data_IF_094482166611
#
_entry.id   IF_094482166611
#
_cell.length_a   1.000
_cell.length_b   1.000
_cell.length_c   1.000
_cell.angle_alpha   90.00
_cell.angle_beta   90.00
_cell.angle_gamma   90.00
#
_symmetry.space_group_name_H-M   'P 1'
#
loop_
_entity.id
_entity.type
_entity.pdbx_description
1 polymer ?
#
# COMPACT_ATOMS: atom_id res chain seq x y z
N UNK A 1 21.65 5.55 19.76
CA UNK A 1 21.65 4.79 18.05
C UNK A 1 20.72 4.02 17.52
N UNK A 2 20.40 4.34 16.67
CA UNK A 2 19.22 2.96 15.56
C UNK A 2 20.24 1.86 15.59
N UNK A 3 19.18 0.97 15.81
CA UNK A 3 19.72 -0.31 15.13
C UNK A 3 19.04 -0.51 13.77
N UNK A 4 18.56 0.03 13.02
CA UNK A 4 18.32 0.68 11.62
C UNK A 4 18.18 2.06 11.34
N UNK A 5 19.49 2.51 10.34
CA UNK A 5 18.79 4.02 10.31
C UNK A 5 17.73 4.07 9.21
N UNK A 6 17.50 3.28 8.40
CA UNK A 6 16.33 3.53 7.38
C UNK A 6 15.83 2.25 7.38
N UNK A 7 14.12 2.84 7.59
CA UNK A 7 12.85 2.21 7.83
C UNK A 7 12.46 2.34 6.46
N UNK A 8 12.27 1.37 5.70
CA UNK A 8 11.31 0.81 4.00
C UNK A 8 10.16 0.47 4.20
N UNK A 9 9.12 1.24 4.53
CA UNK A 9 7.37 0.92 4.67
C UNK A 9 6.53 0.99 2.96
N UNK A 10 6.32 -0.27 3.25
CA UNK A 10 5.46 -0.49 2.09
C UNK A 10 4.29 0.95 3.04
N UNK A 11 2.86 0.98 2.40
CA UNK A 11 2.10 1.98 2.36
C UNK A 11 0.53 1.16 2.80
N UNK A 12 0.30 0.49 1.72
CA UNK A 12 -1.07 -0.02 2.05
C UNK A 12 -0.83 -1.23 3.00
N UNK A 13 -2.14 -1.33 3.92
CA UNK A 13 -1.88 -2.66 5.23
C UNK A 13 -0.74 -2.88 5.52
N UNK A 14 -0.09 -1.87 5.59
CA UNK A 14 1.30 -1.49 6.14
C UNK A 14 1.67 0.12 7.40
N UNK A 15 1.36 0.94 6.62
CA UNK A 15 0.75 2.24 7.42
C UNK A 15 0.08 2.61 7.38
N UNK A 16 -1.23 2.77 6.57
CA UNK A 16 -2.25 2.58 6.48
C UNK A 16 -2.90 1.66 6.77
N UNK A 17 -4.59 1.22 6.69
CA UNK A 17 -5.90 0.35 6.77
C UNK A 17 -6.44 0.23 5.71
N UNK A 18 -5.88 0.24 4.14
CA UNK A 18 -6.31 0.67 3.08
C UNK A 18 -7.39 -0.42 2.62
N UNK A 19 -7.27 -1.62 3.24
CA UNK A 19 -7.90 -2.69 2.67
C UNK A 19 -9.41 -2.71 3.87
N UNK A 20 -9.39 -2.29 4.70
CA UNK A 20 -10.11 -2.29 5.80
C UNK A 20 -10.78 -1.21 5.47
N UNK A 21 -10.44 0.10 5.81
CA UNK A 21 -11.45 1.67 5.54
C UNK A 21 -11.76 2.29 4.16
N UNK A 22 -11.30 1.80 3.36
CA UNK A 22 -11.45 2.12 2.18
C UNK A 22 -11.77 0.93 1.11
N UNK A 23 -10.86 0.20 0.54
CA UNK A 23 -11.23 -0.60 -0.42
C UNK A 23 -12.40 -1.65 -0.19
N UNK A 24 -12.29 -2.42 0.90
CA UNK A 24 -12.75 -3.27 1.31
C UNK A 24 -14.75 -2.31 1.26
N UNK A 25 -15.14 -0.89 1.88
CA UNK A 25 -15.91 -0.42 2.40
C UNK A 25 -16.95 -0.24 0.51
N UNK A 26 -15.83 0.18 -0.11
CA UNK A 26 -16.02 0.22 -1.16
C UNK A 26 -16.70 -0.55 -2.48
N UNK A 27 -15.92 -1.35 -2.24
CA UNK A 27 -15.97 -3.13 -3.52
C UNK A 27 -17.65 -3.23 -2.58
N UNK A 28 -17.90 -3.84 -1.47
CA UNK A 28 -19.02 -3.83 -0.54
C UNK A 28 -20.04 -2.92 -1.43
N UNK A 29 -20.03 -1.72 -1.60
CA UNK A 29 -20.92 -0.96 -2.28
C UNK A 29 -21.25 -1.03 -3.98
N UNK A 30 -20.10 -2.13 -4.28
CA UNK A 30 -20.29 -2.23 -6.01
C UNK A 30 -20.47 -3.45 -5.84
N UNK A 31 -20.11 -4.56 -5.03
CA UNK A 31 -20.67 -5.44 -5.42
C UNK A 31 -22.36 -5.51 -4.91
N UNK A 32 -22.91 -4.53 -4.56
CA UNK A 32 -24.20 -4.44 -3.88
C UNK A 32 -24.89 -3.83 -4.91
N UNK A 33 -24.36 -3.14 -6.68
CA UNK A 33 -24.96 -2.85 -7.35
C UNK A 33 -24.65 -3.47 -8.59
N UNK A 34 -23.86 -4.33 -8.32
CA UNK A 34 -24.12 -5.41 -9.62
C UNK A 34 -24.56 -6.65 -9.23
N UNK A 35 -24.49 -7.20 -8.25
CA UNK A 35 -24.86 -8.45 -7.48
C UNK A 35 -25.67 -8.51 -6.36
N UNK A 36 -27.49 -7.47 -6.46
CA UNK A 36 -27.79 -7.18 -5.28
C UNK A 36 -27.91 -8.51 -4.08
N UNK A 37 -27.94 -7.95 -2.68
CA UNK A 37 -28.37 -9.01 -1.55
C UNK A 37 -27.07 -9.95 -1.49
N UNK A 38 -26.10 -10.09 -2.53
CA UNK A 38 -24.56 -10.54 -2.06
C UNK A 38 -23.70 -9.71 -0.87
N UNK A 39 -23.25 -10.61 -0.12
CA UNK A 39 -22.43 -10.13 1.03
C UNK A 39 -21.03 -10.80 1.18
N UNK A 40 -20.16 -10.21 1.45
CA UNK A 40 -19.10 -10.62 1.74
C UNK A 40 -18.10 -9.61 2.88
N UNK A 41 -17.22 -11.19 4.20
CA UNK A 41 -16.74 -10.41 5.19
C UNK A 41 -15.56 -9.81 4.37
N UNK A 42 -14.86 -8.96 5.57
CA UNK A 42 -13.43 -8.59 4.99
C UNK A 42 -12.20 -9.37 5.05
N UNK A 43 -12.15 -10.95 6.00
CA UNK A 43 -11.62 -11.21 5.93
C UNK A 43 -11.37 -12.26 4.73
N UNK A 44 -12.95 -12.54 3.75
CA UNK A 44 -13.50 -13.57 2.81
C UNK A 44 -12.79 -12.01 1.50
N UNK A 45 -12.67 -11.24 1.83
CA UNK A 45 -12.46 -9.89 0.35
C UNK A 45 -10.69 -9.73 0.38
N UNK A 46 -10.05 -10.08 1.66
CA UNK A 46 -9.21 -9.53 1.79
C UNK A 46 -8.24 -11.50 1.51
N UNK A 47 -8.56 -11.91 1.96
CA UNK A 47 -8.40 -13.72 1.32
C UNK A 47 -8.54 -13.95 -0.10
N UNK A 48 -9.32 -13.50 -0.80
CA UNK A 48 -9.80 -13.50 -2.34
C UNK A 48 -8.73 -12.56 -2.90
N UNK A 49 -7.98 -11.33 -2.38
CA UNK A 49 -7.52 -10.54 -3.19
C UNK A 49 -5.76 -10.91 -2.95
N UNK A 50 -5.30 -11.95 -1.73
CA UNK A 50 -4.36 -12.45 -1.63
C UNK A 50 -3.93 -13.65 -2.51
N UNK A 51 -4.86 -14.56 -2.65
CA UNK A 51 -5.02 -15.84 -3.25
C UNK A 51 -5.49 -15.67 -4.75
N UNK A 52 -6.17 -14.49 -5.25
CA UNK A 52 -6.19 -14.66 -6.31
C UNK A 52 -6.15 -13.43 -7.17
N UNK A 53 -5.91 -12.22 -5.93
CA UNK A 53 -5.48 -10.90 -6.92
C UNK A 53 -6.82 -10.34 -7.31
N UNK A 54 -7.38 -9.32 -6.85
CA UNK A 54 -8.76 -8.53 -7.14
C UNK A 54 -9.84 -8.69 -8.31
N UNK A 55 -8.99 -8.48 -9.26
CA UNK A 55 -9.62 -9.01 -10.66
C UNK A 55 -10.49 -10.68 -10.62
N UNK A 56 -9.70 -11.32 -10.45
CA UNK A 56 -9.74 -12.96 -10.75
C UNK A 56 -10.82 -13.15 -9.45
N UNK A 57 -10.21 -12.47 -8.56
CA UNK A 57 -11.45 -12.91 -7.37
C UNK A 57 -13.28 -12.20 -8.03
N UNK A 58 -13.20 -11.33 -8.32
CA UNK A 58 -13.98 -10.54 -8.95
C UNK A 58 -14.79 -11.56 -10.41
N UNK A 59 -13.79 -12.19 -11.18
CA UNK A 59 -14.31 -13.25 -11.83
C UNK A 59 -15.01 -14.32 -11.38
N UNK A 60 -14.18 -14.79 -10.76
CA UNK A 60 -13.93 -16.22 -10.28
C UNK A 60 -15.18 -16.49 -8.95
N UNK A 61 -15.49 -15.33 -8.28
CA UNK A 61 -16.38 -15.50 -7.07
C UNK A 61 -17.79 -14.81 -7.33
N UNK A 62 -17.69 -13.68 -8.17
CA UNK A 62 -18.95 -12.60 -8.21
C UNK A 62 -19.21 -12.39 -9.68
N UNK A 63 -18.58 -13.45 -10.82
CA UNK A 63 -19.12 -13.89 -12.07
C UNK A 63 -19.02 -11.87 -12.89
N UNK A 64 -17.88 -11.37 -12.58
CA UNK A 64 -17.88 -9.58 -13.20
C UNK A 64 -17.14 -10.07 -14.41
N UNK A 65 -18.14 -9.38 -15.31
CA UNK A 65 -17.41 -8.81 -16.72
C UNK A 65 -16.48 -8.26 -16.67
N UNK A 66 -15.65 -8.20 -17.97
CA UNK A 66 -14.50 -7.27 -17.96
C UNK A 66 -14.82 -5.78 -17.63
N UNK A 67 -15.94 -5.24 -18.19
CA UNK A 67 -16.70 -3.83 -18.14
C UNK A 67 -16.91 -3.34 -16.76
N UNK A 68 -17.55 -4.22 -15.99
CA UNK A 68 -17.82 -3.75 -14.58
C UNK A 68 -15.98 -3.78 -13.88
N UNK A 69 -15.59 -4.57 -14.10
CA UNK A 69 -14.32 -4.78 -13.62
C UNK A 69 -13.36 -3.23 -13.64
N UNK A 70 -13.97 -3.06 -15.11
CA UNK A 70 -13.20 -1.40 -15.08
C UNK A 70 -13.96 -0.16 -14.84
N UNK A 71 -15.42 -0.56 -14.91
CA UNK A 71 -16.27 0.60 -14.32
C UNK A 71 -16.06 0.23 -12.54
N UNK A 72 -15.52 -0.55 -11.78
CA UNK A 72 -15.35 -0.26 -10.70
C UNK A 72 -14.00 0.00 -10.27
N UNK A 73 -13.25 -0.20 -11.09
CA UNK A 73 -11.31 0.49 -10.84
C UNK A 73 -11.75 2.05 -11.36
N UNK A 74 -12.79 2.68 -12.18
CA UNK A 74 -13.02 4.02 -12.63
C UNK A 74 -14.10 4.81 -11.34
N UNK A 75 -14.35 3.80 -10.55
CA UNK A 75 -15.31 4.35 -9.65
C UNK A 75 -13.99 4.17 -7.95
N UNK A 76 -13.45 3.79 -8.00
CA UNK A 76 -12.62 3.84 -6.60
C UNK A 76 -11.23 4.46 -7.15
N UNK A 77 -10.83 4.96 -8.28
CA UNK A 77 -9.96 6.19 -8.40
C UNK A 77 -10.67 7.38 -8.03
N UNK A 78 -12.21 7.86 -7.95
CA UNK A 78 -12.61 8.69 -7.84
C UNK A 78 -12.93 8.54 -6.40
N UNK A 79 -13.56 7.39 -5.82
CA UNK A 79 -13.90 7.18 -4.14
C UNK A 79 -12.72 7.71 -3.43
N UNK A 80 -11.64 6.91 -3.67
CA UNK A 80 -10.31 7.40 -2.64
C UNK A 80 -9.51 8.64 -2.91
N UNK A 81 -10.07 9.25 -4.02
CA UNK A 81 -9.60 10.81 -3.42
C UNK A 81 -10.00 11.45 -2.36
N UNK A 82 -11.32 11.34 -1.79
CA UNK A 82 -12.25 11.91 -0.85
C UNK A 82 -12.65 10.96 0.36
N UNK A 83 -11.79 9.81 0.46
CA UNK A 83 -11.61 8.25 1.40
C UNK A 83 -9.73 8.19 1.53
N UNK A 84 -9.81 9.27 2.68
CA UNK A 84 -8.09 8.36 3.08
C UNK A 84 -8.04 7.41 4.25
N UNK A 85 -7.65 6.48 3.60
CA UNK A 85 -7.13 5.63 4.79
C UNK A 85 -6.98 5.85 6.36
N UNK A 86 -7.10 5.10 7.11
CA UNK A 86 -7.05 5.48 8.44
C UNK A 86 -5.55 4.73 8.97
N UNK A 87 -4.38 5.56 9.17
CA UNK A 87 -3.07 5.05 9.90
C UNK A 87 -3.31 3.40 10.81
N UNK A 88 -2.31 3.01 10.99
CA UNK A 88 -2.32 2.03 11.89
C UNK A 88 -1.88 2.42 13.04
N UNK A 89 -2.80 2.33 14.22
CA UNK A 89 -2.22 2.62 15.51
C UNK A 89 -0.95 2.45 16.33
N UNK A 90 -0.16 3.64 16.34
CA UNK A 90 1.31 3.37 16.88
C UNK A 90 2.61 3.71 15.75
N UNK A 91 1.55 3.62 14.85
CA UNK A 91 2.99 3.88 12.89
C UNK A 91 3.52 5.25 13.04
N UNK A 92 2.79 6.23 13.64
CA UNK A 92 2.91 8.33 13.40
C UNK A 92 3.90 7.90 14.86
N UNK A 93 4.03 7.28 15.89
CA UNK A 93 5.01 7.17 16.93
C UNK A 93 6.13 6.66 16.77
N UNK A 94 6.33 5.88 15.33
CA UNK A 94 7.64 5.13 15.31
C UNK A 94 8.02 5.72 13.86
N UNK A 95 7.40 6.47 12.97
CA UNK A 95 7.43 7.46 12.18
C UNK A 95 8.46 8.66 12.77
N UNK A 96 8.11 9.54 13.78
CA UNK A 96 8.27 10.36 14.22
C UNK A 96 9.71 10.32 14.76
N UNK A 97 9.98 8.98 16.37
CA UNK A 97 10.98 9.02 16.95
C UNK A 97 11.95 8.21 15.36
N UNK A 98 11.92 7.73 14.48
CA UNK A 98 12.71 7.35 13.56
C UNK A 98 13.32 8.91 13.14
N UNK A 99 12.51 9.61 12.52
CA UNK A 99 13.21 11.08 12.20
C UNK A 99 13.68 11.72 13.31
N UNK A 100 13.39 12.23 14.55
CA UNK A 100 14.00 12.89 15.66
C UNK A 100 15.38 11.97 15.84
N UNK A 101 15.37 10.71 15.63
CA UNK A 101 16.38 10.11 16.12
C UNK A 101 17.70 10.11 14.77
N UNK A 102 17.54 11.08 13.24
CA UNK A 102 18.65 11.32 12.24
C UNK A 102 18.46 10.05 11.40
N UNK A 103 17.30 8.73 11.77
CA UNK A 103 16.77 8.28 10.77
C UNK A 103 15.91 8.50 9.37
N UNK A 104 15.96 7.60 8.72
CA UNK A 104 15.19 7.64 7.20
C UNK A 104 14.06 7.33 7.07
N UNK A 105 12.84 7.46 6.68
CA UNK A 105 11.62 6.76 6.09
C UNK A 105 11.38 6.65 4.84
N UNK A 106 11.65 6.02 3.93
CA UNK A 106 11.59 5.42 2.69
C UNK A 106 10.21 5.01 2.30
N UNK A 107 9.62 5.14 1.48
CA UNK A 107 8.22 3.81 1.16
C UNK A 107 8.52 3.48 -0.33
N UNK A 108 8.41 2.11 0.16
CA UNK A 108 8.30 1.14 -1.39
C UNK A 108 6.83 0.79 -1.58
N UNK A 109 6.36 0.99 -2.60
CA UNK A 109 4.77 0.52 -2.24
C UNK A 109 3.93 0.18 -4.04
N UNK A 110 3.07 -0.27 -3.93
CA UNK A 110 2.15 -0.35 -5.48
C UNK A 110 0.99 0.69 -5.60
N UNK A 111 1.31 1.62 -4.11
CA UNK A 111 0.33 2.89 -4.34
C UNK A 111 0.84 3.74 -5.06
N UNK A 112 -0.29 4.91 -5.42
CA UNK A 112 0.26 6.19 -6.36
C UNK A 112 0.82 6.96 -5.25
N UNK A 113 2.33 7.78 -5.86
CA UNK A 113 2.86 8.83 -4.97
C UNK A 113 2.39 9.86 -4.60
N UNK A 114 1.17 10.15 -5.34
CA UNK A 114 0.05 11.26 -4.89
C UNK A 114 -0.52 10.71 -3.58
N UNK A 115 -1.10 9.41 -3.28
CA UNK A 115 -1.81 8.66 -2.09
C UNK A 115 -0.93 9.26 -1.16
N UNK A 116 0.35 8.24 -1.33
CA UNK A 116 1.37 8.56 0.00
C UNK A 116 1.60 9.44 0.37
N UNK A 117 1.73 10.44 -0.40
CA UNK A 117 1.93 11.77 0.14
C UNK A 117 0.88 12.39 0.62
N UNK A 118 -0.06 12.62 0.47
CA UNK A 118 -1.46 12.98 0.99
C UNK A 118 -1.41 12.30 2.53
N UNK A 119 -1.56 10.97 2.26
CA UNK A 119 -1.51 9.93 3.78
C UNK A 119 -0.67 10.94 4.54
N UNK A 120 0.47 10.49 4.28
CA UNK A 120 1.74 11.05 5.20
C UNK A 120 1.37 12.38 5.59
N UNK A 121 1.05 13.48 4.87
CA UNK A 121 0.71 14.89 4.99
C UNK A 121 0.00 14.84 6.08
N UNK A 122 -1.23 14.37 5.90
CA UNK A 122 -2.63 14.72 6.27
C UNK A 122 -2.48 13.71 7.98
N UNK A 123 -2.13 12.64 7.65
CA UNK A 123 -1.88 11.87 9.52
C UNK A 123 -0.60 11.95 10.45
N UNK A 124 0.32 12.54 9.65
CA UNK A 124 1.65 12.48 10.34
C UNK A 124 2.21 13.84 10.14
N UNK A 125 2.07 14.30 9.58
CA UNK A 125 2.10 16.21 9.17
C UNK A 125 4.13 15.88 8.67
N UNK A 126 4.64 14.46 8.40
CA UNK A 126 6.13 14.53 7.80
C UNK A 126 6.20 13.21 6.87
N UNK A 127 6.73 13.97 5.69
CA UNK A 127 6.70 13.23 4.91
C UNK A 127 8.23 12.74 4.69
N UNK A 128 7.80 11.36 4.10
CA UNK A 128 9.00 10.23 3.80
C UNK A 128 10.04 11.00 2.74
N UNK A 129 11.14 10.43 3.43
CA UNK A 129 12.49 11.15 2.62
C UNK A 129 12.93 10.48 0.91
N UNK A 130 12.21 9.46 0.65
CA UNK A 130 11.92 9.18 -0.33
C UNK A 130 10.55 8.09 -0.99
N UNK A 131 10.17 8.50 -1.61
CA UNK A 131 8.71 7.40 -2.51
C UNK A 131 9.24 6.75 -3.72
N UNK A 132 8.76 5.22 -3.54
CA UNK A 132 8.61 4.72 -4.94
C UNK A 132 7.72 3.81 -5.10
N UNK A 133 6.96 4.73 -5.94
CA UNK A 133 5.44 4.08 -6.10
C UNK A 133 4.74 3.45 -7.48
N UNK A 134 3.73 3.28 -7.51
CA UNK A 134 3.36 2.61 -8.71
C UNK A 134 3.39 3.52 -10.18
N UNK A 135 3.92 4.60 -9.41
CA UNK A 135 4.15 5.61 -11.22
C UNK A 135 5.82 5.27 -11.70
N UNK A 136 6.22 4.30 -11.18
CA UNK A 136 7.87 3.88 -11.85
C UNK A 136 7.44 3.01 -12.78
N UNK A 137 8.09 2.49 -13.68
CA UNK A 137 7.87 1.40 -14.54
C UNK A 137 7.65 -0.19 -13.87
N UNK A 138 6.79 -0.73 -14.67
CA UNK A 138 6.55 -2.31 -14.32
C UNK A 138 7.74 -3.07 -13.70
N UNK A 139 8.71 -2.84 -14.57
CA UNK A 139 10.37 -3.30 -14.31
C UNK A 139 11.50 -3.15 -13.07
N UNK A 140 10.76 -1.95 -12.49
CA UNK A 140 11.29 -1.22 -11.47
C UNK A 140 10.58 -1.45 -10.11
N UNK A 141 8.95 -1.57 -10.27
CA UNK A 141 8.36 -1.98 -9.35
C UNK A 141 8.86 -3.00 -8.30
N UNK A 142 8.08 -3.63 -6.71
CA UNK A 142 8.03 -4.65 -6.42
C UNK A 142 7.35 -5.78 -7.42
N UNK A 143 8.52 -6.96 -7.49
CA UNK A 143 9.89 -7.33 -6.19
C UNK A 143 11.18 -6.94 -7.23
N UNK A 144 11.28 -6.34 -7.83
CA UNK A 144 12.58 -5.81 -8.40
C UNK A 144 13.33 -4.59 -7.11
N UNK A 145 14.47 -5.64 -7.12
CA UNK A 145 15.15 -5.05 -5.77
C UNK A 145 16.01 -3.50 -6.02
N UNK A 146 15.39 -2.73 -7.29
CA UNK A 146 16.08 -1.36 -7.71
C UNK A 146 15.54 -0.24 -6.77
N UNK A 147 14.62 -0.12 -6.25
CA UNK A 147 14.13 0.84 -5.72
C UNK A 147 14.80 0.67 -4.08
N UNK A 148 15.08 -0.80 -3.44
CA UNK A 148 16.35 -0.34 -2.25
C UNK A 148 17.77 -0.35 -2.96
N UNK A 149 18.03 -0.77 -3.86
CA UNK A 149 19.45 -0.25 -4.60
C UNK A 149 19.59 1.50 -4.51
N UNK A 150 18.49 2.08 -5.03
CA UNK A 150 18.66 3.41 -5.01
C UNK A 150 18.25 4.07 -3.56
N UNK A 151 17.88 3.31 -2.76
CA UNK A 151 18.04 4.12 -1.45
C UNK A 151 19.52 4.00 -0.63
N UNK A 152 19.65 2.50 -1.01
CA UNK A 152 21.51 2.60 -0.49
C UNK A 152 22.41 3.45 -1.12
N UNK A 153 22.08 3.67 -2.72
CA UNK A 153 23.08 4.52 -2.92
C UNK A 153 23.50 5.81 -2.59
N UNK A 154 21.75 6.15 -2.49
CA UNK A 154 21.15 8.10 -2.01
C UNK A 154 22.58 8.43 -0.83
N UNK A 155 22.18 7.30 -0.02
CA UNK A 155 22.56 7.72 1.50
C UNK A 155 23.68 6.98 2.13
N UNK A 156 24.24 6.00 1.45
CA UNK A 156 25.16 5.49 1.33
C UNK A 156 25.01 4.14 2.61
N UNK A 157 24.29 3.70 2.19
CA UNK A 157 23.33 2.62 3.24
C UNK A 157 24.24 1.14 2.33
N UNK A 158 24.42 -0.01 3.51
CA UNK A 158 24.16 -1.58 3.56
C UNK A 158 23.17 -1.85 3.38
N UNK A 159 22.68 -2.83 3.03
CA UNK A 159 21.50 -3.53 3.37
C UNK A 159 21.17 -3.82 4.55
N UNK A 160 22.55 -4.27 5.26
CA UNK A 160 22.18 -4.75 7.31
C UNK A 160 21.78 -3.33 7.89
N UNK A 161 21.78 -2.03 7.17
CA UNK A 161 21.00 -0.96 7.52
C UNK A 161 19.61 -0.46 7.18
N UNK A 162 19.05 -1.55 6.16
CA UNK A 162 17.41 -1.22 5.95
C UNK A 162 16.79 -1.99 6.80
N UNK A 163 16.22 -1.84 7.37
CA UNK A 163 14.39 -2.63 7.96
C UNK A 163 13.33 -2.28 6.95
N UNK A 164 13.21 -3.58 6.05
CA UNK A 164 12.15 -3.47 5.38
C UNK A 164 11.02 -4.27 5.74
N UNK A 165 9.39 -3.50 6.08
CA UNK A 165 8.05 -3.90 6.69
C UNK A 165 7.17 -3.53 5.58
N UNK A 166 6.58 -4.89 4.91
CA UNK A 166 5.64 -5.42 4.33
C UNK A 166 4.91 -6.15 4.87
N UNK A 167 3.48 -6.23 3.99
CA UNK A 167 2.42 -6.66 4.50
C UNK A 167 2.49 -8.23 2.78
N UNK A 168 3.47 -7.90 2.10
CA UNK A 168 3.05 -8.65 0.63
C UNK A 168 4.32 -9.72 0.36
N UNK A 169 4.05 -10.69 -0.26
CA UNK A 169 5.28 -11.29 -0.74
C UNK A 169 6.00 -10.88 -1.56
N UNK A 170 5.73 -9.59 -2.03
CA UNK A 170 6.67 -9.12 -3.77
C UNK A 170 7.89 -8.39 -2.73
N UNK A 171 7.89 -7.98 -1.66
CA UNK A 171 8.53 -7.35 -0.67
C UNK A 171 9.59 -8.51 -0.16
N UNK A 172 9.29 -9.61 0.26
CA UNK A 172 10.27 -10.70 0.15
C UNK A 172 10.91 -11.14 -0.72
N UNK A 173 10.48 -11.09 -1.77
CA UNK A 173 11.59 -11.59 -3.17
C UNK A 173 12.55 -10.08 -3.78
N UNK A 174 11.72 -9.02 -2.97
CA UNK A 174 12.89 -7.74 -3.58
C UNK A 174 13.83 -7.63 -2.28
N UNK A 175 13.75 -7.70 -0.98
CA UNK A 175 14.47 -7.65 -0.11
C UNK A 175 15.40 -9.20 -0.05
#
# INVERSE_FOLDING_TARGET
>A
MLKYPCLVLDHDDTVVQSEATVNYPFFCYILNQFRPGTKITLHEYAEGCFRLGFADMCRKWYHFTEREIVDEYHGWQKYIVDHIPAPFPGIGDIIRRQKEAGGKICVVSHSCIQNITRDYETHFGILPDDIYGWDLPEELRKPSPWPLEQIMAKYGYTQSQLLVVDDMKPAWEMA
#
